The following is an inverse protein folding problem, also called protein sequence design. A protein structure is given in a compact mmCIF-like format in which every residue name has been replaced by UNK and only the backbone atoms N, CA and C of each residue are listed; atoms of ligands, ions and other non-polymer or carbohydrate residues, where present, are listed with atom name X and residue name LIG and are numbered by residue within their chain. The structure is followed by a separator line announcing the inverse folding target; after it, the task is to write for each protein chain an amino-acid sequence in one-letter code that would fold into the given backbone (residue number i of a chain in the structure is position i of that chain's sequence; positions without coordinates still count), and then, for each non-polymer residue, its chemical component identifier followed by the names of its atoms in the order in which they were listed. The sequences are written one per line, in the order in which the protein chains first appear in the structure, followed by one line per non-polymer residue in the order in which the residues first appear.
data_IF_251044555736
#
_entry.id   IF_251044555736
#
_cell.length_a   1.000
_cell.length_b   1.000
_cell.length_c   1.000
_cell.angle_alpha   90.00
_cell.angle_beta   90.00
_cell.angle_gamma   90.00
#
_symmetry.space_group_name_H-M   'P 1'
#
loop_
_entity.id
_entity.type
_entity.pdbx_description
1 polymer ?
#
# COMPACT_ATOMS: atom_id res chain seq x y z
N UNK A 1 -13.25 18.41 -5.47
CA UNK A 1 -13.97 17.95 -6.97
C UNK A 1 -13.56 16.30 -6.44
N UNK A 2 -14.41 15.62 -5.69
CA UNK A 2 -14.35 14.45 -5.48
C UNK A 2 -13.56 13.29 -6.41
N UNK A 3 -13.03 12.52 -6.44
CA UNK A 3 -12.89 11.46 -7.79
C UNK A 3 -13.56 10.18 -7.80
N UNK A 4 -14.35 10.02 -9.05
CA UNK A 4 -15.28 9.05 -8.75
C UNK A 4 -14.74 7.78 -9.00
N UNK A 5 -15.26 7.34 -7.70
CA UNK A 5 -15.04 5.36 -6.74
C UNK A 5 -15.42 4.69 -7.97
N UNK A 6 -16.33 4.66 -9.10
CA UNK A 6 -16.37 4.14 -10.11
C UNK A 6 -15.72 4.17 -10.80
N UNK A 7 -14.91 5.50 -11.48
CA UNK A 7 -13.71 5.48 -12.64
C UNK A 7 -12.43 4.68 -11.93
N UNK A 8 -12.31 4.93 -10.56
CA UNK A 8 -11.36 4.61 -9.76
C UNK A 8 -11.19 3.22 -9.99
N UNK A 9 -12.21 1.91 -9.98
CA UNK A 9 -12.36 0.95 -9.90
C UNK A 9 -12.34 0.05 -11.41
N UNK A 10 -12.80 1.36 -12.48
CA UNK A 10 -12.35 0.46 -13.33
C UNK A 10 -11.01 1.04 -13.86
N UNK A 11 -10.08 1.89 -13.70
CA UNK A 11 -8.96 1.88 -13.59
C UNK A 11 -7.95 0.56 -13.07
N UNK A 12 -8.33 0.49 -11.82
CA UNK A 12 -8.22 -0.41 -10.67
C UNK A 12 -8.26 -1.68 -12.23
N UNK A 13 -9.06 -1.64 -11.98
CA UNK A 13 -9.98 -3.66 -13.09
C UNK A 13 -8.72 -3.27 -15.06
N UNK A 14 -8.57 -2.38 -14.96
CA UNK A 14 -7.77 -1.99 -16.29
C UNK A 14 -6.47 -2.62 -16.54
N UNK A 15 -6.14 -1.60 -14.88
CA UNK A 15 -4.36 -2.24 -14.83
C UNK A 15 -4.12 -3.68 -14.40
N UNK A 16 -5.42 -4.86 -13.77
CA UNK A 16 -5.14 -6.13 -13.67
C UNK A 16 -5.50 -6.73 -14.54
N UNK A 17 -5.78 -6.26 -16.13
CA UNK A 17 -6.14 -7.39 -17.02
C UNK A 17 -4.82 -6.73 -18.45
N UNK A 18 -4.36 -5.65 -18.08
CA UNK A 18 -3.96 -5.00 -19.11
C UNK A 18 -2.45 -4.42 -18.98
N UNK A 19 -1.87 -4.43 -17.52
CA UNK A 19 -0.98 -4.12 -16.94
C UNK A 19 -0.09 -2.36 -17.41
N UNK A 20 -1.23 -2.10 -18.57
CA UNK A 20 -0.30 -0.30 -19.07
C UNK A 20 -1.68 0.40 -19.43
N UNK A 21 -1.22 1.39 -19.87
CA UNK A 21 -1.77 2.40 -19.53
C UNK A 21 -3.00 2.14 -21.44
N UNK A 22 -4.01 2.79 -20.94
CA UNK A 22 -5.51 2.47 -22.48
C UNK A 22 -4.61 2.66 -23.67
N UNK A 23 -4.26 3.66 -23.91
CA UNK A 23 -3.35 4.48 -24.85
C UNK A 23 -2.12 3.02 -25.55
N UNK A 24 -1.87 2.29 -24.34
CA UNK A 24 -0.71 1.33 -24.93
C UNK A 24 -1.02 0.20 -25.28
N UNK A 25 -2.80 -0.15 -24.50
CA UNK A 25 -2.87 -1.09 -24.47
C UNK A 25 -4.06 -0.92 -25.85
N UNK A 26 -4.09 0.21 -26.51
CA UNK A 26 -5.15 0.12 -27.70
C UNK A 26 -6.22 0.22 -27.60
N UNK A 27 -6.93 1.15 -26.69
CA UNK A 27 -7.99 1.51 -25.88
C UNK A 27 -7.71 3.17 -26.37
N UNK A 28 -8.87 3.88 -26.33
CA UNK A 28 -9.30 5.34 -26.41
C UNK A 28 -9.96 5.76 -25.46
N UNK A 29 -10.42 4.96 -24.21
CA UNK A 29 -10.64 5.45 -23.09
C UNK A 29 -11.35 3.95 -22.24
N UNK A 30 -11.15 4.36 -20.81
CA UNK A 30 -11.30 3.34 -19.75
C UNK A 30 -12.65 2.41 -20.20
N UNK A 31 -13.78 3.33 -20.36
CA UNK A 31 -14.65 2.26 -20.64
C UNK A 31 -14.75 1.39 -22.23
N UNK A 32 -14.24 1.55 -23.58
CA UNK A 32 -13.79 0.73 -24.39
C UNK A 32 -13.14 -0.31 -24.09
N UNK A 33 -12.08 -0.24 -23.03
CA UNK A 33 -11.55 -1.48 -22.04
C UNK A 33 -11.96 -2.42 -21.39
N UNK A 34 -13.03 -1.67 -20.71
CA UNK A 34 -13.97 -2.31 -19.66
C UNK A 34 -15.04 -3.40 -20.52
N UNK A 35 -15.40 -2.56 -21.43
CA UNK A 35 -16.37 -3.36 -22.50
C UNK A 35 -15.89 -4.25 -23.37
N UNK A 36 -14.61 -4.89 -23.44
CA UNK A 36 -13.98 -6.21 -23.86
C UNK A 36 -14.30 -6.95 -23.02
N UNK A 37 -13.97 -6.82 -21.77
CA UNK A 37 -14.24 -7.98 -20.66
C UNK A 37 -16.04 -8.22 -20.65
N UNK A 38 -16.95 -7.58 -21.25
CA UNK A 38 -18.28 -8.18 -21.06
C UNK A 38 -18.85 -9.57 -22.25
N UNK A 39 -17.87 -10.58 -22.10
CA UNK A 39 -18.08 -11.50 -22.41
C UNK A 39 -19.21 -12.66 -21.59
N UNK A 40 -20.14 -13.04 -22.20
CA UNK A 40 -21.55 -13.01 -21.41
C UNK A 40 -20.85 -14.51 -20.32
N UNK A 41 -20.95 -15.30 -20.99
CA UNK A 41 -20.26 -16.89 -20.10
C UNK A 41 -18.81 -16.46 -19.26
N UNK A 42 -17.91 -15.79 -19.50
CA UNK A 42 -16.56 -15.09 -18.58
C UNK A 42 -17.60 -13.92 -17.36
N UNK A 43 -18.15 -13.55 -17.75
CA UNK A 43 -19.05 -12.87 -16.41
C UNK A 43 -20.01 -13.29 -15.73
N UNK A 44 -20.43 -14.51 -16.06
CA UNK A 44 -21.63 -15.44 -15.20
C UNK A 44 -20.44 -16.40 -14.08
N UNK A 45 -19.40 -16.59 -15.04
CA UNK A 45 -18.29 -17.53 -14.29
C UNK A 45 -17.57 -16.55 -12.97
N UNK A 46 -17.09 -15.41 -13.72
CA UNK A 46 -15.97 -14.55 -12.67
C UNK A 46 -17.45 -13.90 -11.25
N UNK A 47 -18.40 -13.60 -12.20
CA UNK A 47 -19.77 -13.52 -10.66
C UNK A 47 -20.17 -14.43 -9.53
N UNK A 48 -19.59 -15.64 -10.00
CA UNK A 48 -19.95 -16.88 -9.24
C UNK A 48 -18.82 -17.03 -8.36
N UNK A 49 -17.83 -16.97 -8.76
CA UNK A 49 -16.04 -16.78 -8.00
C UNK A 49 -16.28 -15.76 -7.08
N UNK A 50 -16.85 -14.52 -7.52
CA UNK A 50 -16.62 -13.43 -6.57
C UNK A 50 -17.78 -13.17 -5.30
N UNK A 51 -18.81 -14.08 -5.68
CA UNK A 51 -19.75 -14.64 -4.61
C UNK A 51 -18.89 -15.30 -4.00
N UNK A 52 -18.59 -16.59 -4.28
CA UNK A 52 -17.88 -17.49 -3.08
C UNK A 52 -16.67 -16.64 -2.13
N UNK A 53 -16.29 -15.70 -3.31
CA UNK A 53 -14.92 -15.41 -2.60
C UNK A 53 -15.13 -14.15 -1.46
N UNK A 54 -16.38 -13.34 -1.78
CA UNK A 54 -17.07 -12.81 -0.69
C UNK A 54 -17.60 -13.37 0.42
N UNK A 55 -18.20 -14.45 0.04
CA UNK A 55 -18.62 -15.69 1.25
C UNK A 55 -17.49 -16.18 2.26
N UNK A 56 -16.33 -15.70 1.93
CA UNK A 56 -15.33 -16.46 2.54
C UNK A 56 -14.69 -15.09 3.04
N UNK A 57 -14.78 -14.20 3.02
CA UNK A 57 -14.54 -12.98 3.39
C UNK A 57 -14.01 -13.08 5.14
N UNK A 58 -13.22 -13.44 6.00
CA UNK A 58 -13.10 -13.47 7.33
C UNK A 58 -12.58 -11.93 7.45
N UNK A 59 -12.42 -11.19 7.15
CA UNK A 59 -11.53 -9.86 7.75
C UNK A 59 -12.51 -8.77 7.38
N UNK A 60 -12.51 -7.94 8.76
CA UNK A 60 -13.91 -6.76 8.59
C UNK A 60 -13.24 -5.66 8.09
N UNK A 61 -13.90 -5.10 7.05
CA UNK A 61 -13.06 -4.13 6.30
C UNK A 61 -13.86 -2.76 6.64
N UNK A 62 -13.25 -1.46 6.59
CA UNK A 62 -13.65 -0.35 7.24
C UNK A 62 -12.87 0.49 6.81
N UNK A 63 -13.72 1.87 6.74
CA UNK A 63 -12.75 3.23 5.58
C UNK A 63 -11.88 3.45 6.82
N UNK A 64 -10.73 4.33 6.03
CA UNK A 64 -9.73 5.10 6.71
C UNK A 64 -10.00 5.69 7.56
N UNK A 65 -9.45 6.24 8.63
CA UNK A 65 -9.54 6.63 9.43
C UNK A 65 -9.54 8.26 9.03
N UNK A 66 -10.58 9.80 8.97
CA UNK A 66 -10.06 11.02 8.90
C UNK A 66 -8.71 11.46 9.06
N UNK A 67 -8.11 12.06 8.60
CA UNK A 67 -6.78 12.40 8.47
C UNK A 67 -6.55 14.06 8.25
N UNK A 68 -7.63 14.78 8.02
CA UNK A 68 -7.98 16.35 7.53
C UNK A 68 -7.32 15.95 5.74
N UNK A 69 -7.41 14.81 5.02
CA UNK A 69 -6.59 15.33 3.68
C UNK A 69 -7.71 14.44 2.78
N UNK A 70 -8.52 15.57 1.91
CA UNK A 70 -9.54 14.74 0.75
C UNK A 70 -9.02 13.37 -0.07
N UNK A 71 -7.94 13.34 -0.37
CA UNK A 71 -7.55 12.21 -0.85
C UNK A 71 -7.47 10.53 -0.28
N UNK A 72 -6.75 10.91 1.28
CA UNK A 72 -7.02 9.59 1.95
C UNK A 72 -8.28 9.39 2.14
N UNK A 73 -8.88 10.32 3.16
CA UNK A 73 -10.42 10.25 3.67
C UNK A 73 -11.70 9.99 2.59
N UNK A 74 -11.40 10.55 1.01
CA UNK A 74 -12.17 9.64 0.29
C UNK A 74 -11.61 8.85 -0.76
N UNK A 75 -10.50 7.92 -0.42
CA UNK A 75 -9.65 6.87 -1.16
C UNK A 75 -10.65 5.74 -0.79
N UNK A 76 -10.81 4.84 -2.32
CA UNK A 76 -11.63 3.50 -2.31
C UNK A 76 -10.52 2.52 -1.44
N UNK A 77 -9.67 2.71 -0.82
CA UNK A 77 -9.35 1.68 0.00
C UNK A 77 -9.35 1.69 1.64
N UNK A 78 -9.73 0.46 1.46
CA UNK A 78 -9.95 -0.26 3.03
C UNK A 78 -8.89 -0.31 3.70
N UNK A 79 -9.56 -0.05 5.19
CA UNK A 79 -8.27 -0.95 6.49
C UNK A 79 -8.18 -1.97 6.15
N UNK A 80 -6.85 -2.65 6.29
CA UNK A 80 -6.80 -4.17 6.02
C UNK A 80 -7.03 -5.28 5.09
N UNK A 81 -7.53 -4.71 4.15
CA UNK A 81 -7.59 -4.98 2.79
C UNK A 81 -6.63 -5.51 2.23
N UNK A 82 -6.09 -6.47 1.49
CA UNK A 82 -4.90 -6.40 0.50
C UNK A 82 -4.61 -5.77 -0.62
N UNK A 83 -4.11 -5.11 -1.02
CA UNK A 83 -4.59 -4.38 -2.89
C UNK A 83 -3.05 -4.47 -3.46
N UNK A 84 -3.09 -4.94 -4.88
CA UNK A 84 -2.04 -4.71 -5.20
C UNK A 84 -1.26 -3.69 -5.67
N UNK A 85 0.29 -3.03 -5.35
CA UNK A 85 0.93 -1.85 -5.45
C UNK A 85 0.12 -1.07 -6.25
N UNK A 86 -0.17 -1.77 -8.08
CA UNK A 86 -0.72 -0.83 -8.61
C UNK A 86 -2.11 -0.43 -8.12
N UNK A 87 -3.32 -0.78 -7.73
CA UNK A 87 -3.87 -0.43 -6.99
C UNK A 87 -4.29 0.73 -5.93
N UNK A 88 -3.24 0.77 -5.14
CA UNK A 88 -2.59 1.49 -4.08
C UNK A 88 -2.01 2.84 -5.09
N UNK A 89 -1.30 2.62 -6.08
CA UNK A 89 -1.01 3.85 -6.91
C UNK A 89 -1.94 4.51 -7.50
N UNK A 90 -3.03 4.01 -7.86
CA UNK A 90 -4.13 4.67 -9.10
C UNK A 90 -5.29 5.32 -7.74
N UNK A 91 -5.29 4.31 -6.58
CA UNK A 91 -6.60 5.47 -5.62
C UNK A 91 -5.65 6.36 -5.17
N UNK A 92 -4.29 6.66 -4.89
CA UNK A 92 -3.58 7.90 -4.51
C UNK A 92 -3.75 8.48 -5.87
N UNK A 93 -3.53 8.32 -7.15
CA UNK A 93 -3.76 9.19 -8.52
C UNK A 93 -2.31 9.19 -8.51
N UNK A 94 -1.19 8.32 -8.45
CA UNK A 94 -0.10 8.52 -8.94
C UNK A 94 0.23 7.34 -10.33
N UNK A 95 -0.49 6.48 -10.33
CA UNK A 95 -1.29 5.73 -11.76
C UNK A 95 -2.42 5.96 -12.39
N UNK A 96 -2.59 6.69 -13.55
CA UNK A 96 -3.86 7.22 -13.89
C UNK A 96 -3.80 6.19 -15.12
N UNK A 97 -4.97 6.80 -16.19
CA UNK A 97 -5.77 6.12 -17.18
C UNK A 97 -4.42 5.87 -18.46
N UNK A 98 -3.58 7.32 -18.06
CA UNK A 98 -3.06 7.69 -19.14
C UNK A 98 -1.52 7.95 -19.01
N UNK A 99 -1.36 7.66 -17.43
CA UNK A 99 0.10 7.47 -17.02
C UNK A 99 0.54 6.63 -16.26
N UNK A 100 1.18 5.15 -16.22
CA UNK A 100 1.75 4.35 -15.66
C UNK A 100 3.01 5.13 -14.41
N UNK A 101 2.98 4.56 -13.07
CA UNK A 101 3.90 5.24 -12.40
C UNK A 101 5.00 4.35 -12.34
N UNK A 102 5.89 5.10 -12.05
CA UNK A 102 7.45 4.55 -12.10
C UNK A 102 8.07 4.37 -11.14
N UNK A 103 7.18 4.24 -9.88
CA UNK A 103 7.29 3.92 -8.52
C UNK A 103 8.15 2.61 -8.28
N UNK A 104 8.89 2.06 -8.32
CA UNK A 104 10.09 0.59 -7.96
C UNK A 104 10.55 0.77 -5.99
N UNK A 105 10.61 2.26 -5.60
CA UNK A 105 10.91 2.03 -4.25
C UNK A 105 10.23 2.14 -3.11
N UNK A 106 10.06 1.37 -1.66
CA UNK A 106 9.31 1.09 -0.98
C UNK A 106 8.72 2.40 -0.35
N UNK A 107 9.20 3.62 -0.84
CA UNK A 107 8.64 5.34 -0.33
C UNK A 107 8.02 5.99 -1.77
N UNK A 108 6.68 6.22 -1.61
CA UNK A 108 6.47 7.17 -2.57
C UNK A 108 5.79 8.65 -2.09
N UNK A 109 7.18 9.55 -1.95
CA UNK A 109 6.02 11.31 -1.98
C UNK A 109 5.00 12.14 -3.08
N UNK A 110 3.89 11.75 -2.43
CA UNK A 110 3.16 12.66 -3.84
C UNK A 110 2.90 14.21 -3.18
N UNK A 111 3.61 14.71 -3.78
CA UNK A 111 3.66 16.32 -3.32
C UNK A 111 2.40 16.96 -3.74
N UNK A 112 1.39 16.46 -4.57
CA UNK A 112 0.30 17.65 -4.75
C UNK A 112 -0.55 17.33 -3.35
N UNK A 113 -0.49 16.26 -2.50
CA UNK A 113 -1.65 15.77 -1.79
C UNK A 113 -0.77 15.59 -0.38
N UNK A 114 0.67 16.16 -0.57
CA UNK A 114 1.02 15.94 0.48
C UNK A 114 0.94 14.95 1.16
N UNK A 115 1.72 13.62 0.64
CA UNK A 115 0.97 12.23 1.46
C UNK A 115 1.95 11.41 0.88
N UNK A 116 2.62 10.41 1.76
CA UNK A 116 3.56 9.55 1.31
C UNK A 116 3.38 8.36 1.86
N UNK A 117 3.52 7.26 0.94
CA UNK A 117 2.86 5.98 0.86
C UNK A 117 4.36 5.28 1.47
N UNK A 118 3.79 4.41 2.16
CA UNK A 118 5.07 3.48 3.04
C UNK A 118 5.12 2.32 2.51
N UNK A 119 5.70 1.43 1.58
CA UNK A 119 5.85 -0.15 1.34
C UNK A 119 6.94 -0.88 2.43
N UNK A 120 5.95 -1.74 2.85
CA UNK A 120 6.98 -2.45 3.94
C UNK A 120 7.02 -3.92 3.55
N UNK A 121 8.10 -4.51 3.27
CA UNK A 121 7.97 -6.51 3.25
C UNK A 121 8.97 -6.20 4.32
N UNK A 122 8.07 -8.02 5.24
CA UNK A 122 8.10 -7.89 6.63
C UNK A 122 9.62 -8.89 5.97
N UNK A 123 9.11 -10.06 5.50
CA UNK A 123 10.41 -10.89 5.30
C UNK A 123 11.02 -10.70 3.87
N UNK A 124 11.72 -10.13 4.21
CA UNK A 124 13.11 -10.13 3.09
C UNK A 124 13.69 -11.34 2.44
N UNK A 125 13.45 -12.46 1.57
CA UNK A 125 13.63 -13.46 1.57
C UNK A 125 15.73 -13.76 1.79
N UNK A 126 16.55 -14.32 1.77
CA UNK A 126 17.30 -14.57 2.08
C UNK A 126 18.50 -14.51 1.27
N UNK A 127 18.21 -14.57 -0.28
CA UNK A 127 19.24 -15.20 -1.32
C UNK A 127 20.25 -13.77 -1.63
N UNK A 128 20.56 -13.14 -0.96
CA UNK A 128 21.33 -11.72 -1.04
C UNK A 128 21.55 -11.17 0.07
N UNK A 129 21.51 -11.75 2.06
CA UNK A 129 21.64 -10.92 3.02
C UNK A 129 22.18 -11.46 3.99
N UNK A 130 23.60 -11.67 4.57
CA UNK A 130 24.08 -12.03 5.55
C UNK A 130 23.10 -11.88 6.75
N UNK A 131 23.56 -13.02 7.84
CA UNK A 131 22.23 -13.57 8.63
C UNK A 131 21.92 -12.21 9.75
N UNK A 132 23.20 -10.96 9.60
CA UNK A 132 22.83 -10.04 10.75
C UNK A 132 22.36 -8.80 10.30
N UNK A 133 21.75 -8.50 9.11
CA UNK A 133 20.96 -7.73 8.64
C UNK A 133 19.59 -7.96 8.57
N UNK A 134 18.70 -9.17 8.89
CA UNK A 134 17.17 -9.33 8.91
C UNK A 134 17.01 -8.88 10.42
N UNK A 135 16.27 -8.23 10.92
CA UNK A 135 14.79 -7.36 9.98
C UNK A 135 15.00 -5.62 10.70
N UNK A 136 14.61 -4.98 9.59
CA UNK A 136 15.16 -3.83 9.76
C UNK A 136 13.29 -2.98 10.21
N UNK A 137 12.40 -3.79 9.48
CA UNK A 137 10.82 -3.37 9.75
C UNK A 137 10.60 -4.59 10.62
N UNK A 138 9.42 -4.73 11.56
CA UNK A 138 9.02 -5.46 12.23
C UNK A 138 7.63 -4.32 13.38
N UNK A 139 6.59 -5.17 13.66
CA UNK A 139 5.44 -4.76 14.62
C UNK A 139 6.28 -4.83 15.97
N UNK A 140 5.83 -4.03 16.60
CA UNK A 140 6.81 -3.64 18.27
C UNK A 140 5.49 -4.31 19.12
N UNK A 141 4.25 -3.68 18.56
CA UNK A 141 3.08 -3.93 19.24
C UNK A 141 1.57 -4.00 18.24
N UNK A 142 0.40 -4.10 18.69
CA UNK A 142 -0.82 -4.03 17.85
C UNK A 142 -0.60 -2.40 17.31
N UNK A 143 -0.10 -1.69 17.92
CA UNK A 143 -0.64 -0.37 17.60
C UNK A 143 0.85 0.51 17.27
N UNK A 144 2.08 -0.17 17.45
CA UNK A 144 3.24 0.36 17.31
C UNK A 144 4.05 -0.02 16.21
N UNK A 145 4.60 0.38 15.18
CA UNK A 145 5.47 -0.68 14.37
C UNK A 145 6.59 0.24 14.06
N UNK A 146 7.91 -0.71 13.96
CA UNK A 146 9.31 -0.28 13.88
C UNK A 146 9.73 -0.16 12.34
N UNK A 147 10.36 0.75 11.92
CA UNK A 147 10.58 1.15 10.37
C UNK A 147 11.92 1.87 10.25
N UNK A 148 12.55 1.61 9.23
CA UNK A 148 13.90 1.92 8.91
C UNK A 148 14.09 2.91 7.95
N UNK A 149 14.26 4.23 7.40
CA UNK A 149 14.34 4.87 5.84
C UNK A 149 15.48 4.35 5.50
N UNK A 150 15.09 4.51 4.38
CA UNK A 150 16.87 4.66 3.07
C UNK A 150 17.86 5.11 3.91
N UNK A 151 19.07 4.50 3.17
CA UNK A 151 20.65 5.08 4.00
C UNK A 151 20.71 6.36 4.09
N UNK A 152 19.74 7.37 2.68
CA UNK A 152 20.66 8.49 2.87
C UNK A 152 19.73 9.25 3.38
N UNK A 153 18.63 8.99 4.49
CA UNK A 153 17.69 9.64 5.01
C UNK A 153 18.55 10.22 6.49
N UNK A 154 18.27 11.32 6.86
CA UNK A 154 19.02 11.80 8.09
C UNK A 154 17.96 12.80 8.46
N UNK A 155 18.13 12.98 10.13
CA UNK A 155 16.95 13.56 10.80
C UNK A 155 16.64 15.52 10.76
N UNK A 156 18.41 15.73 10.28
CA UNK A 156 18.26 16.99 9.52
C UNK A 156 18.18 17.83 8.58
N UNK A 157 17.80 17.06 7.39
CA UNK A 157 17.20 17.40 6.37
C UNK A 157 16.40 16.39 5.54
N UNK A 158 15.84 16.98 4.41
CA UNK A 158 15.36 15.93 3.36
C UNK A 158 14.57 15.26 3.86
N UNK A 159 14.02 14.02 3.67
CA UNK A 159 13.30 13.32 4.04
C UNK A 159 13.07 12.81 5.44
N UNK A 160 14.22 12.75 6.22
CA UNK A 160 14.09 11.91 7.37
C UNK A 160 13.95 13.52 8.47
N UNK A 161 14.24 14.47 8.09
CA UNK A 161 13.73 15.85 8.96
C UNK A 161 11.89 15.85 8.33
N UNK A 162 11.33 15.39 7.06
CA UNK A 162 10.27 15.81 6.39
C UNK A 162 9.55 14.70 7.32
N UNK A 163 9.70 13.30 8.48
CA UNK A 163 8.76 12.88 8.47
C UNK A 163 9.04 13.23 9.94
N UNK A 164 9.84 13.47 10.67
CA UNK A 164 10.01 13.89 11.81
C UNK A 164 9.12 14.88 12.26
N UNK A 165 8.66 16.16 11.53
CA UNK A 165 8.04 17.10 11.48
C UNK A 165 6.95 17.46 10.53
N UNK A 166 6.27 15.36 10.34
CA UNK A 166 4.92 15.45 9.66
C UNK A 166 3.67 16.28 9.72
N UNK A 167 3.49 16.15 11.20
CA UNK A 167 2.37 16.48 11.81
C UNK A 167 2.74 18.82 11.75
N UNK A 168 3.81 18.93 11.80
CA UNK A 168 3.68 20.35 11.80
C UNK A 168 3.69 20.87 10.20
N UNK A 169 3.99 20.02 9.22
CA UNK A 169 3.93 19.97 8.07
C UNK A 169 2.36 19.78 7.11
N UNK A 170 1.79 18.79 8.29
CA UNK A 170 0.30 18.78 7.75
C UNK A 170 0.44 17.64 7.24
N UNK A 171 1.75 17.16 7.06
CA UNK A 171 1.85 15.70 5.91
C UNK A 171 1.61 14.43 6.17
N UNK A 172 0.30 13.61 5.46
CA UNK A 172 0.09 11.99 5.66
C UNK A 172 1.19 11.39 5.68
N UNK A 173 1.25 10.44 6.30
CA UNK A 173 2.28 8.97 6.29
C UNK A 173 1.18 7.87 6.40
N UNK A 174 0.96 7.23 4.91
CA UNK A 174 0.06 5.94 5.14
C UNK A 174 1.06 4.44 4.63
N UNK A 175 0.68 3.47 5.73
CA UNK A 175 1.50 2.27 6.16
C UNK A 175 0.93 1.00 5.03
N UNK A 176 1.35 0.33 4.09
CA UNK A 176 1.05 -0.55 3.47
C UNK A 176 2.40 -1.81 3.91
N UNK A 177 1.94 -2.70 4.42
CA UNK A 177 3.00 -3.99 4.81
C UNK A 177 2.51 -5.08 3.88
N UNK A 178 3.55 -5.90 3.90
CA UNK A 178 3.04 -7.37 3.45
C UNK A 178 4.13 -8.09 3.90
N UNK A 179 4.00 -9.67 3.70
CA UNK A 179 4.56 -10.61 4.78
C UNK A 179 6.06 -10.91 3.92
N UNK A 180 5.88 -10.80 2.86
CA UNK A 180 6.98 -11.44 1.85
C UNK A 180 6.56 -11.27 0.26
N UNK A 181 7.81 -10.63 -0.33
CA UNK A 181 7.35 -10.49 -1.78
C UNK A 181 6.63 -11.05 -2.53
N UNK A 182 6.93 -12.45 -2.99
CA UNK A 182 6.34 -13.38 -3.35
C UNK A 182 5.30 -14.63 -2.67
N UNK A 183 4.37 -15.29 -2.99
CA UNK A 183 3.77 -16.23 -2.31
C UNK A 183 4.02 -17.87 -2.58
N UNK A 184 3.69 -18.74 -2.05
CA UNK A 184 3.75 -19.87 -2.36
C UNK A 184 3.56 -20.28 -4.09
N UNK A 185 3.34 -19.48 -4.55
CA UNK A 185 3.19 -20.09 -6.13
C UNK A 185 4.07 -18.92 -6.86
N UNK A 186 4.75 -18.26 -6.13
CA UNK A 186 5.59 -17.14 -7.30
C UNK A 186 4.70 -15.99 -7.67
N UNK A 187 3.37 -15.57 -7.19
CA UNK A 187 3.27 -14.67 -7.77
C UNK A 187 3.41 -13.32 -6.48
N UNK A 188 3.25 -12.22 -7.18
CA UNK A 188 3.53 -10.77 -6.70
C UNK A 188 2.64 -10.63 -5.06
N UNK A 189 3.18 -10.65 -3.54
CA UNK A 189 1.74 -10.05 -3.10
C UNK A 189 1.64 -8.87 -2.83
N UNK A 190 0.31 -8.58 -2.83
CA UNK A 190 0.38 -7.20 -2.60
C UNK A 190 0.28 -6.84 -0.67
N UNK A 191 0.27 -5.76 -0.87
CA UNK A 191 0.34 -4.73 0.96
C UNK A 191 -0.98 -4.58 1.35
N UNK A 192 -1.08 -5.10 2.83
CA UNK A 192 -2.02 -5.27 3.51
C UNK A 192 -1.97 -3.58 4.43
N UNK A 193 -3.38 -2.46 3.62
CA UNK A 193 -3.35 -1.49 4.54
C UNK A 193 -3.27 -1.12 5.88
N UNK A 194 -2.43 -0.44 6.32
CA UNK A 194 -2.74 -0.39 8.31
C UNK A 194 -2.91 0.75 8.25
N UNK A 195 -3.17 1.70 7.17
CA UNK A 195 -3.54 2.80 7.17
C UNK A 195 -2.51 4.25 7.86
N UNK A 196 -3.26 5.54 7.89
CA UNK A 196 -2.53 6.75 8.63
C UNK A 196 -1.05 5.84 9.83
N UNK A 197 -0.08 6.44 9.48
CA UNK A 197 0.41 6.39 11.13
C UNK A 197 0.97 8.00 11.56
N UNK A 198 1.27 7.68 12.84
CA UNK A 198 2.17 9.07 13.44
C UNK A 198 3.41 8.86 14.31
N UNK A 199 4.35 9.72 13.75
CA UNK A 199 5.41 9.50 14.43
C UNK A 199 5.39 9.33 16.31
N UNK A 200 6.04 8.77 16.76
CA UNK A 200 6.00 8.56 18.00
C UNK A 200 7.45 8.97 18.34
N UNK A 201 8.97 8.09 18.20
CA UNK A 201 10.26 8.25 18.15
C UNK A 201 10.82 8.37 16.93
N UNK A 202 12.32 8.60 16.93
CA UNK A 202 12.95 8.44 15.95
C UNK A 202 14.39 8.05 16.54
N UNK A 203 15.13 7.25 16.14
CA UNK A 203 16.46 6.85 16.27
C UNK A 203 17.63 6.50 15.61
N UNK A 204 18.88 7.09 15.80
CA UNK A 204 19.98 6.86 14.27
C UNK A 204 19.60 8.11 13.92
N UNK A 205 20.65 8.22 12.85
CA UNK A 205 20.91 8.92 11.91
C UNK A 205 20.67 8.82 10.37
N UNK A 206 21.72 7.79 9.64
CA UNK A 206 21.90 7.18 8.50
C UNK A 206 21.60 6.06 8.13
N UNK A 207 20.58 4.83 8.44
CA UNK A 207 19.86 5.26 8.25
C UNK A 207 19.04 5.89 9.66
N UNK A 208 17.96 5.80 9.56
CA UNK A 208 17.09 6.72 10.79
C UNK A 208 15.95 5.09 11.07
N UNK A 209 15.76 4.94 12.35
CA UNK A 209 14.98 3.97 12.94
C UNK A 209 13.94 4.67 13.61
N UNK A 210 12.74 4.51 12.89
CA UNK A 210 11.45 5.08 13.14
C UNK A 210 10.25 4.38 14.27
N UNK A 211 10.26 4.84 15.30
CA UNK A 211 8.45 4.29 15.82
C UNK A 211 7.26 4.82 15.23
N UNK A 212 6.32 4.06 14.43
CA UNK A 212 5.43 5.07 13.78
C UNK A 212 4.30 3.81 14.75
N UNK A 213 3.33 4.95 15.55
CA UNK A 213 2.05 4.40 15.58
C UNK A 213 0.90 4.42 14.57
N UNK A 214 0.55 2.99 15.35
CA UNK A 214 -0.85 3.02 14.08
C UNK A 214 -2.16 3.98 14.56
N UNK A 215 -2.80 4.66 13.70
CA UNK A 215 -4.66 5.11 14.34
C UNK A 215 -5.23 3.88 14.49
N UNK A 216 -4.72 2.61 13.39
CA UNK A 216 -5.91 1.95 14.11
C UNK A 216 -4.89 0.74 14.44
N UNK A 217 -5.56 -0.56 15.10
CA UNK A 217 -4.82 -1.65 15.92
C UNK A 217 -4.20 -2.43 14.49
N UNK A 218 -2.77 -2.59 14.35
CA UNK A 218 -2.97 -3.70 12.91
C UNK A 218 -3.86 -5.12 12.58
N UNK A 219 -4.45 -5.82 11.80
CA UNK A 219 -5.24 -6.60 11.92
C UNK A 219 -4.40 -8.09 12.86
N UNK A 220 -4.85 -8.93 13.44
CA UNK A 220 -4.65 -10.25 14.34
C UNK A 220 -3.92 -11.12 13.65
N UNK A 221 -4.00 -11.44 11.90
CA UNK A 221 -3.25 -12.33 11.54
C UNK A 221 -2.04 -11.93 11.48
N UNK A 222 -1.93 -10.67 10.89
CA UNK A 222 -0.72 -9.70 10.55
C UNK A 222 0.81 -9.92 12.04
N UNK A 223 -0.17 -9.84 13.33
CA UNK A 223 0.67 -9.36 14.46
C UNK A 223 1.27 -10.93 14.49
N UNK A 224 0.63 -12.17 14.29
CA UNK A 224 1.04 -13.41 14.16
C UNK A 224 2.29 -13.56 13.16
N UNK A 225 1.78 -13.28 12.31
CA UNK A 225 2.72 -13.21 11.35
C UNK A 225 4.45 -12.66 11.44
N UNK A 226 3.79 -11.08 12.11
CA UNK A 226 5.24 -10.38 12.13
C UNK A 226 5.58 -10.68 13.79
N UNK A 227 4.91 -11.40 14.75
CA UNK A 227 5.61 -12.21 15.83
C UNK A 227 6.37 -13.30 15.51
N UNK A 228 5.74 -14.09 14.51
CA UNK A 228 7.13 -15.28 14.54
C UNK A 228 7.99 -15.00 13.76
N UNK A 229 8.19 -13.43 13.03
CA UNK A 229 9.76 -13.39 12.16
C UNK A 229 10.44 -12.71 13.54
N UNK A 230 10.17 -11.71 14.13
CA UNK A 230 10.51 -10.75 15.34
C UNK A 230 11.27 -11.88 16.09
N UNK A 231 11.06 -13.22 16.18
CA UNK A 231 11.39 -14.08 17.59
C UNK A 231 12.38 -15.12 16.70
N UNK A 232 12.76 -15.20 15.32
CA UNK A 232 13.29 -16.53 14.57
C UNK A 232 14.85 -15.20 14.33
#
# INVERSE_FOLDING_TARGET
MGRNMHQLFAVMCHYDFWDKTAKQAGFSSISSSIATLNISPLKEELLEVITLLIERLETQEFSMPSVENEIVDNSPLKMHVRYPKEHILIAFGDTTIDRKSSSREGVLNITSTNTELLFVTLNKCEKQFSVTTMYHDYAISPTLFHWQTQNSSKPTSGKGLSYIEHKQNKKTLILFVREQAKDAYGKTMGFVNFGPVELVKYEGSQPMNITWRLKHPMPTYMWHNSAKLAVG
#
